data_IF_822152566041
#
_entry.id   IF_822152566041
#
_cell.length_a   1.000
_cell.length_b   1.000
_cell.length_c   1.000
_cell.angle_alpha   90.00
_cell.angle_beta   90.00
_cell.angle_gamma   90.00
#
_symmetry.space_group_name_H-M   'P 1'
#
loop_
_entity.id
_entity.type
_entity.pdbx_description
1 polymer ?
#
# COMPACT_ATOMS: atom_id res chain seq x y z
N UNK A 1 -20.37 8.22 -9.27
CA UNK A 1 -20.72 8.14 -8.52
C UNK A 1 -19.97 6.82 -8.09
N UNK A 2 -19.04 6.96 -7.34
CA UNK A 2 -17.99 5.64 -6.78
C UNK A 2 -18.68 4.18 -6.19
N UNK A 3 -18.84 3.45 -7.07
CA UNK A 3 -19.59 2.02 -6.67
C UNK A 3 -19.02 1.44 -4.85
N UNK A 4 -19.04 1.49 -4.32
CA UNK A 4 -18.36 1.18 -3.21
C UNK A 4 -18.86 -0.68 -3.60
N UNK A 5 -17.94 -1.28 -3.42
CA UNK A 5 -17.95 -2.88 -3.64
C UNK A 5 -17.98 -3.58 -2.44
N UNK A 6 -18.88 -4.63 -2.12
CA UNK A 6 -18.89 -5.59 -0.64
C UNK A 6 -18.96 -6.85 -1.64
N UNK A 7 -17.60 -7.61 -1.23
CA UNK A 7 -17.57 -8.99 -1.89
C UNK A 7 -17.72 -9.66 -0.04
N UNK A 8 -18.30 -10.21 0.45
CA UNK A 8 -18.47 -11.37 1.27
C UNK A 8 -17.85 -12.82 1.00
N UNK A 9 -16.41 -12.73 0.76
CA UNK A 9 -15.73 -14.19 0.65
C UNK A 9 -15.46 -15.83 1.51
N UNK A 10 -16.51 -15.85 1.89
CA UNK A 10 -16.56 -17.22 2.62
C UNK A 10 -15.65 -18.32 2.26
N UNK A 11 -14.33 -18.15 3.12
CA UNK A 11 -13.36 -19.01 2.30
C UNK A 11 -13.26 -20.35 3.59
N UNK A 12 -13.90 -21.40 2.81
CA UNK A 12 -14.03 -22.76 4.08
C UNK A 12 -12.38 -23.27 4.18
N UNK A 13 -11.98 -23.42 5.49
CA UNK A 13 -10.33 -23.59 5.92
C UNK A 13 -9.72 -24.42 4.85
N UNK A 14 -10.32 -25.35 4.34
CA UNK A 14 -9.98 -26.78 3.37
C UNK A 14 -9.55 -26.00 1.88
N UNK A 15 -9.80 -24.50 1.92
CA UNK A 15 -9.35 -23.83 0.58
C UNK A 15 -7.62 -23.02 0.66
N UNK A 16 -7.37 -23.02 2.31
CA UNK A 16 -5.96 -22.39 2.85
C UNK A 16 -4.64 -23.30 2.23
N UNK A 17 -3.73 -22.91 1.93
CA UNK A 17 -2.66 -23.63 1.79
C UNK A 17 -1.98 -23.77 3.07
N UNK A 18 -1.63 -24.65 3.58
CA UNK A 18 -0.97 -25.34 4.93
C UNK A 18 0.49 -25.05 4.70
N UNK A 19 1.29 -25.09 5.51
CA UNK A 19 2.69 -25.09 5.32
C UNK A 19 2.92 -26.69 5.66
N UNK A 20 3.77 -27.15 5.59
CA UNK A 20 4.54 -28.28 6.03
C UNK A 20 4.18 -28.96 7.48
N UNK A 21 4.03 -27.99 8.36
CA UNK A 21 4.04 -28.48 9.82
C UNK A 21 2.49 -27.76 10.71
N UNK A 22 1.31 -27.62 9.44
CA UNK A 22 -0.27 -27.10 9.65
C UNK A 22 -0.22 -26.13 10.58
N UNK A 23 1.03 -25.19 10.90
CA UNK A 23 0.74 -24.01 11.73
C UNK A 23 0.21 -22.99 10.78
N UNK A 24 1.04 -22.69 10.15
CA UNK A 24 0.38 -21.06 9.00
C UNK A 24 -0.19 -21.71 7.76
N UNK A 25 -1.40 -20.81 7.97
CA UNK A 25 -2.34 -20.62 6.79
C UNK A 25 -1.92 -19.76 6.17
N UNK A 26 -2.38 -20.05 5.04
CA UNK A 26 -2.17 -18.88 3.54
C UNK A 26 -3.21 -18.67 2.76
N UNK A 27 -3.64 -17.35 2.77
CA UNK A 27 -4.95 -17.03 1.42
C UNK A 27 -4.66 -15.74 0.69
N UNK A 28 -4.61 -16.11 -0.66
CA UNK A 28 -4.66 -14.96 -1.38
C UNK A 28 -6.20 -14.59 -2.05
N UNK A 29 -6.45 -13.50 -2.20
CA UNK A 29 -8.01 -13.18 -2.97
C UNK A 29 -7.61 -11.97 -3.79
N UNK A 30 -8.21 -11.84 -5.06
CA UNK A 30 -8.09 -11.13 -6.23
C UNK A 30 -9.04 -9.90 -5.92
N UNK A 31 -8.76 -9.01 -5.58
CA UNK A 31 -9.42 -7.97 -5.17
C UNK A 31 -9.65 -7.24 -7.13
N UNK A 32 -11.32 -7.34 -7.10
CA UNK A 32 -11.59 -6.68 -8.37
C UNK A 32 -11.94 -4.38 -8.09
N UNK A 33 -11.92 -4.31 -7.07
CA UNK A 33 -11.82 -2.76 -7.22
C UNK A 33 -10.50 -2.50 -5.90
N UNK A 34 -10.61 -1.61 -5.93
CA UNK A 34 -9.48 -0.62 -4.58
C UNK A 34 -10.03 -0.43 -3.34
N UNK A 35 -11.69 -0.29 -3.76
CA UNK A 35 -12.13 0.24 -2.57
C UNK A 35 -13.26 -0.99 -2.16
N UNK A 36 -13.03 -1.91 -1.22
CA UNK A 36 -13.95 -3.50 -0.62
C UNK A 36 -13.59 -3.61 0.41
N UNK A 37 -14.82 -4.45 1.07
CA UNK A 37 -14.83 -5.42 2.10
C UNK A 37 -14.26 -6.40 1.48
N UNK A 38 -13.49 -7.26 2.30
CA UNK A 38 -13.54 -8.64 2.20
C UNK A 38 -13.98 -9.51 3.72
N UNK A 39 -14.89 -10.28 3.62
CA UNK A 39 -15.41 -10.98 5.26
C UNK A 39 -14.68 -12.35 4.74
N UNK A 40 -13.64 -12.94 5.48
CA UNK A 40 -13.44 -14.04 5.53
C UNK A 40 -13.61 -14.84 7.06
N UNK A 41 -14.43 -15.91 6.74
CA UNK A 41 -15.34 -16.53 7.76
C UNK A 41 -14.50 -17.73 8.29
N UNK A 42 -13.65 -17.81 9.42
CA UNK A 42 -12.99 -19.47 9.60
C UNK A 42 -13.91 -20.35 10.35
N UNK A 43 -14.59 -21.36 9.76
CA UNK A 43 -15.08 -22.31 10.79
C UNK A 43 -14.44 -23.35 11.39
N UNK A 44 -14.89 -23.44 13.23
CA UNK A 44 -14.37 -24.19 13.55
C UNK A 44 -13.54 -24.00 15.24
N UNK A 45 -13.05 -24.51 15.97
CA UNK A 45 -12.54 -23.94 17.36
C UNK A 45 -11.33 -24.16 17.37
N UNK A 46 -10.43 -23.25 16.50
CA UNK A 46 -9.19 -23.45 16.21
C UNK A 46 -8.87 -21.74 16.70
N UNK A 47 -7.72 -22.23 17.97
CA UNK A 47 -7.36 -20.55 18.10
C UNK A 47 -6.55 -19.90 17.58
N UNK A 48 -6.20 -18.58 17.08
CA UNK A 48 -5.76 -18.15 15.83
C UNK A 48 -5.07 -17.19 17.30
N UNK A 49 -3.39 -17.14 17.17
CA UNK A 49 -2.61 -16.27 18.05
C UNK A 49 -1.99 -15.30 17.30
N UNK A 50 -1.93 -15.29 16.09
CA UNK A 50 -1.24 -14.24 14.98
C UNK A 50 -1.86 -14.46 13.84
N UNK A 51 -2.22 -12.90 13.20
CA UNK A 51 -2.84 -13.03 11.72
C UNK A 51 -1.93 -11.46 11.08
N UNK A 52 -1.60 -12.26 9.75
CA UNK A 52 -0.70 -11.28 8.54
C UNK A 52 -2.03 -11.07 7.78
N UNK A 53 -2.01 -9.45 7.68
CA UNK A 53 -2.45 -9.15 6.10
C UNK A 53 -1.84 -8.60 5.60
N UNK A 54 -1.62 -8.11 4.37
CA UNK A 54 -1.13 -7.59 3.02
C UNK A 54 -2.13 -7.06 1.78
N UNK A 55 -1.12 -6.29 1.70
CA UNK A 55 -2.60 -5.80 -0.05
C UNK A 55 -0.83 -5.71 -0.79
N UNK A 56 -1.30 -6.22 -2.30
CA UNK A 56 0.08 -6.49 -3.37
C UNK A 56 -0.76 -5.93 -4.42
N UNK A 57 -0.34 -5.21 -5.60
CA UNK A 57 -0.09 -4.80 -6.70
C UNK A 57 0.24 -4.13 -7.73
N UNK A 58 0.57 -5.02 -9.33
CA UNK A 58 1.63 -4.62 -9.87
C UNK A 58 1.87 -3.30 -10.30
N UNK A 59 3.06 -3.11 -10.12
CA UNK A 59 3.37 -2.25 -11.02
C UNK A 59 2.74 -1.88 -12.69
N UNK A 60 2.57 -0.94 -12.85
CA UNK A 60 2.05 -0.63 -13.95
C UNK A 60 3.16 1.16 -14.87
N UNK A 61 2.96 0.70 -15.95
CA UNK A 61 4.01 2.32 -17.12
C UNK A 61 3.35 2.14 -18.38
N UNK A 62 3.30 3.36 -18.74
CA UNK A 62 2.77 3.89 -19.85
C UNK A 62 3.20 3.64 -20.96
N UNK A 63 3.13 3.18 -22.00
CA UNK A 63 4.15 3.21 -23.51
C UNK A 63 4.93 4.42 -23.03
N UNK A 64 4.64 5.78 -23.08
CA UNK A 64 5.81 6.58 -23.41
C UNK A 64 6.82 6.66 -21.85
N UNK A 65 5.98 6.03 -21.32
CA UNK A 65 7.44 5.78 -19.81
C UNK A 65 6.97 7.14 -18.61
N UNK A 66 5.85 7.97 -19.35
CA UNK A 66 5.88 9.43 -18.98
C UNK A 66 4.88 9.14 -16.82
N UNK A 67 4.36 8.12 -17.01
CA UNK A 67 3.17 7.65 -16.08
C UNK A 67 3.70 6.01 -15.61
N UNK A 68 4.31 6.54 -14.42
CA UNK A 68 4.83 5.31 -13.43
C UNK A 68 3.78 4.74 -12.43
N UNK A 69 3.17 4.30 -12.10
CA UNK A 69 3.06 3.53 -11.05
C UNK A 69 3.82 2.44 -10.13
N UNK A 70 4.63 2.48 -9.60
CA UNK A 70 4.89 1.72 -8.79
C UNK A 70 4.38 0.63 -7.77
N UNK A 71 5.26 -1.04 -8.00
CA UNK A 71 4.37 -2.16 -7.18
C UNK A 71 3.72 -1.51 -5.32
N UNK A 72 2.45 -2.06 -5.23
CA UNK A 72 2.17 -2.18 -3.97
C UNK A 72 2.56 -3.55 -3.51
N UNK A 73 3.49 -3.06 -2.51
CA UNK A 73 3.63 -4.79 -1.24
C UNK A 73 3.60 -4.32 0.25
N UNK A 74 2.52 -4.14 1.15
CA UNK A 74 2.33 -3.77 1.97
C UNK A 74 1.68 -4.94 3.09
N UNK A 75 2.34 -5.19 3.92
CA UNK A 75 1.97 -6.15 4.63
C UNK A 75 2.58 -5.93 6.39
N UNK A 76 1.40 -6.30 7.57
CA UNK A 76 1.63 -5.83 8.65
C UNK A 76 0.98 -7.28 9.38
N UNK A 77 1.87 -7.64 10.46
CA UNK A 77 1.48 -9.08 11.49
C UNK A 77 1.54 -8.53 13.16
N UNK A 78 -0.27 -8.66 13.44
CA UNK A 78 -0.84 -8.57 14.59
C UNK A 78 -0.84 -9.91 14.98
N UNK A 79 0.06 -9.64 16.39
CA UNK A 79 0.37 -10.83 17.55
C UNK A 79 -0.42 -10.34 18.42
N UNK A 80 -0.83 -11.57 19.10
CA UNK A 80 -1.01 -11.45 20.66
C UNK A 80 -0.08 -10.99 21.79
N UNK A 81 -0.13 -10.27 22.84
CA UNK A 81 0.63 -9.96 23.27
C UNK A 81 1.04 -10.62 24.84
N UNK A 82 -0.19 -11.41 24.91
CA UNK A 82 -0.23 -12.45 25.86
C UNK A 82 -0.54 -14.09 25.74
N UNK A 83 0.14 -14.87 26.33
CA UNK A 83 0.07 -16.63 25.84
C UNK A 83 -1.63 -17.03 25.99
N UNK A 84 -2.03 -16.14 26.56
CA UNK A 84 -3.67 -16.97 26.66
C UNK A 84 -4.70 -16.32 25.66
N UNK A 85 -4.34 -15.20 25.32
CA UNK A 85 -4.90 -14.50 24.20
C UNK A 85 -5.06 -14.87 22.93
N UNK A 86 -6.19 -15.15 22.43
CA UNK A 86 -6.67 -15.43 20.94
C UNK A 86 -7.09 -14.52 19.93
N UNK A 87 -7.06 -14.42 18.64
CA UNK A 87 -7.87 -13.39 17.95
C UNK A 87 -9.33 -13.28 18.59
N UNK A 88 -10.05 -12.16 18.22
CA UNK A 88 -11.69 -12.15 18.94
C UNK A 88 -12.23 -12.63 17.84
N UNK A 89 -13.36 -13.54 18.07
CA UNK A 89 -14.74 -13.81 17.29
C UNK A 89 -14.85 -12.85 16.24
N UNK A 90 -14.94 -11.23 15.93
CA UNK A 90 -15.06 -10.60 15.05
C UNK A 90 -14.71 -9.53 14.91
N UNK A 91 -12.79 -9.64 14.34
CA UNK A 91 -12.06 -8.28 14.45
C UNK A 91 -12.21 -7.94 12.93
N UNK A 92 -11.79 -6.24 12.58
CA UNK A 92 -12.12 -5.85 11.57
C UNK A 92 -10.62 -4.87 11.20
N UNK A 93 -10.09 -5.28 10.49
CA UNK A 93 -9.02 -4.87 9.31
C UNK A 93 -9.11 -4.03 8.92
N UNK A 94 -9.59 -2.58 9.06
CA UNK A 94 -9.39 -1.50 8.04
C UNK A 94 -7.66 -0.83 7.33
N UNK A 95 -7.57 -1.59 6.53
CA UNK A 95 -6.69 -0.38 4.85
C UNK A 95 -7.12 0.68 4.54
N UNK A 96 -6.45 1.39 4.72
CA UNK A 96 -6.61 2.63 4.36
C UNK A 96 -5.16 3.02 3.18
N UNK A 97 -5.32 3.24 1.94
CA UNK A 97 -4.59 3.56 0.90
C UNK A 97 -4.39 5.31 0.61
N UNK A 98 -3.22 5.47 0.95
CA UNK A 98 -3.24 7.13 0.23
C UNK A 98 -2.38 7.10 -1.19
N UNK A 99 -3.12 7.88 -1.65
CA UNK A 99 -1.82 8.31 -2.90
C UNK A 99 -1.10 9.20 -2.65
N UNK A 100 0.02 8.90 -3.27
CA UNK A 100 1.48 9.70 -3.53
C UNK A 100 1.63 9.87 -4.69
N UNK A 101 1.59 11.16 -5.61
CA UNK A 101 2.16 11.65 -6.71
C UNK A 101 3.18 12.52 -6.84
N UNK A 102 4.25 12.12 -7.81
CA UNK A 102 5.61 12.96 -7.70
C UNK A 102 5.39 13.53 -8.88
N UNK A 103 5.43 14.67 -9.53
CA UNK A 103 5.52 14.99 -10.48
C UNK A 103 7.05 15.84 -10.97
N UNK A 104 7.73 15.45 -12.10
CA UNK A 104 9.07 15.66 -12.08
C UNK A 104 8.69 16.83 -13.61
N UNK A 105 9.43 18.34 -13.28
CA UNK A 105 9.01 19.09 -14.54
C UNK A 105 10.64 18.89 -15.07
N UNK A 106 10.46 18.81 -16.30
CA UNK A 106 11.83 19.20 -17.47
C UNK A 106 12.50 20.14 -17.30
N UNK A 107 13.78 19.82 -17.60
CA UNK A 107 14.81 21.25 -17.98
C UNK A 107 14.72 22.11 -18.91
N UNK A 108 14.23 21.22 -19.75
CA UNK A 108 14.22 21.54 -21.24
C UNK A 108 12.47 22.46 -21.50
N UNK A 109 12.27 23.71 -22.23
CA UNK A 109 11.30 24.46 -22.31
C UNK A 109 10.28 23.51 -22.98
N UNK A 110 10.19 22.49 -23.89
CA UNK A 110 9.64 21.85 -24.87
C UNK A 110 9.65 20.29 -23.91
N UNK A 111 10.16 20.01 -22.77
CA UNK A 111 9.79 18.58 -22.33
C UNK A 111 8.40 18.76 -21.55
N UNK A 112 8.32 17.26 -21.71
CA UNK A 112 6.88 16.76 -21.23
C UNK A 112 7.46 16.14 -19.60
N UNK A 113 6.64 17.17 -18.66
CA UNK A 113 6.56 16.33 -17.16
C UNK A 113 6.30 15.14 -17.24
N UNK A 114 7.13 14.44 -16.23
CA UNK A 114 6.86 13.11 -15.78
C UNK A 114 6.49 12.62 -14.48
N UNK A 115 5.68 11.73 -14.28
CA UNK A 115 4.83 11.40 -12.90
C UNK A 115 4.61 9.84 -12.55
N UNK A 116 5.55 10.12 -11.29
CA UNK A 116 5.35 8.99 -10.76
C UNK A 116 4.06 8.47 -9.57
N UNK A 117 3.45 7.64 -9.49
CA UNK A 117 2.42 7.20 -8.29
C UNK A 117 2.84 5.73 -7.41
N UNK A 118 2.75 6.18 -5.77
CA UNK A 118 2.77 5.41 -4.96
C UNK A 118 1.55 5.46 -4.23
N UNK A 119 1.30 3.96 -3.82
CA UNK A 119 0.39 3.83 -2.63
C UNK A 119 1.18 3.78 -1.37
N UNK A 120 0.97 4.63 -0.42
CA UNK A 120 0.85 4.34 0.91
C UNK A 120 0.16 3.70 1.78
N UNK A 121 -0.22 3.30 2.83
CA UNK A 121 -1.07 2.21 3.27
C UNK A 121 -0.74 2.38 4.62
N UNK A 122 -1.82 2.40 5.41
CA UNK A 122 -2.08 2.61 7.09
C UNK A 122 -2.98 1.22 7.10
N UNK A 123 -2.44 0.97 8.36
CA UNK A 123 -3.75 0.38 9.20
C UNK A 123 -3.92 0.97 9.88
N UNK A 124 -5.25 1.36 10.27
CA UNK A 124 -6.18 1.54 11.61
C UNK A 124 -6.86 0.53 12.21
N UNK A 125 -6.10 -0.18 13.29
CA UNK A 125 -6.68 -1.14 13.84
C UNK A 125 -6.13 -1.03 15.54
N UNK A 126 -7.29 -1.24 16.03
CA UNK A 126 -7.10 -0.67 17.90
C UNK A 126 -6.62 -2.11 18.21
N UNK A 127 -5.44 -2.27 18.62
CA UNK A 127 -4.88 -3.72 19.10
C UNK A 127 -5.63 -4.68 20.38
N UNK A 128 -6.33 -3.64 21.13
CA UNK A 128 -6.12 -4.03 22.51
C UNK A 128 -8.18 -4.64 22.01
N UNK A 129 -8.64 -4.61 21.11
CA UNK A 129 -9.44 -5.08 20.50
C UNK A 129 -9.13 -6.35 19.85
N UNK A 130 -8.37 -6.68 18.87
CA UNK A 130 -8.34 -7.38 18.39
C UNK A 130 -7.81 -9.46 19.11
N UNK A 131 -7.37 -9.12 20.11
CA UNK A 131 -7.03 -10.02 21.07
C UNK A 131 -8.24 -10.16 22.53
N UNK A 132 -8.50 -11.75 22.20
CA UNK A 132 -9.45 -11.80 24.04
C UNK A 132 -8.67 -12.88 24.31
N UNK A 133 -9.02 -12.97 25.53
CA UNK A 133 -8.82 -14.38 26.71
C UNK A 133 -9.24 -15.46 26.60
N UNK A 134 -8.69 -16.81 26.28
CA UNK A 134 -10.07 -17.33 25.92
C UNK A 134 -10.93 -18.27 27.23
N UNK A 135 -10.68 -18.08 28.18
CA UNK A 135 -11.40 -18.03 29.54
C UNK A 135 -12.42 -17.03 29.56
N UNK A 136 -12.79 -16.16 28.34
CA UNK A 136 -13.73 -15.86 28.61
C UNK A 136 -14.93 -16.61 27.77
N UNK A 137 -16.24 -16.49 28.73
CA UNK A 137 -17.64 -17.60 28.35
C UNK A 137 -17.72 -17.29 26.82
N UNK A 138 -17.63 -16.13 26.15
CA UNK A 138 -17.78 -16.32 25.21
C UNK A 138 -17.15 -17.49 23.60
N UNK A 139 -16.01 -17.58 24.52
CA UNK A 139 -14.96 -18.60 23.76
C UNK A 139 -15.34 -19.72 23.82
N UNK A 140 -16.05 -20.41 24.26
CA UNK A 140 -16.61 -21.93 24.92
C UNK A 140 -17.28 -22.05 23.94
N UNK A 141 -18.65 -21.21 22.98
CA UNK A 141 -19.17 -21.79 22.33
C UNK A 141 -18.81 -21.08 20.72
N UNK A 142 -17.75 -20.44 20.79
CA UNK A 142 -17.20 -19.78 18.93
C UNK A 142 -17.50 -21.24 18.47
N UNK A 143 -18.16 -20.97 17.25
CA UNK A 143 -18.25 -21.99 16.42
C UNK A 143 -17.47 -21.07 14.81
N UNK A 144 -17.53 -20.07 14.69
CA UNK A 144 -16.32 -19.66 13.83
C UNK A 144 -15.72 -18.17 14.22
N UNK A 145 -14.74 -17.83 13.60
CA UNK A 145 -14.26 -16.03 13.14
C UNK A 145 -14.24 -15.76 12.60
N UNK A 146 -14.81 -14.56 12.44
CA UNK A 146 -15.08 -13.72 11.35
C UNK A 146 -13.85 -12.82 11.49
N UNK A 147 -13.09 -12.42 10.28
CA UNK A 147 -11.85 -11.75 9.71
C UNK A 147 -12.13 -10.48 8.78
N UNK A 148 -12.80 -9.17 9.30
CA UNK A 148 -13.49 -8.49 7.85
C UNK A 148 -12.03 -7.74 7.81
N UNK A 149 -11.77 -7.33 6.65
CA UNK A 149 -10.85 -6.51 5.94
C UNK A 149 -11.32 -5.78 5.03
N UNK A 150 -11.12 -4.48 5.62
CA UNK A 150 -12.00 -3.42 4.62
C UNK A 150 -10.67 -2.22 3.78
N UNK A 151 -10.74 -2.28 2.75
CA UNK A 151 -9.55 -1.71 1.70
C UNK A 151 -10.64 0.07 1.28
N UNK A 152 -10.09 1.10 1.58
CA UNK A 152 -10.81 2.16 1.04
C UNK A 152 -9.50 2.80 0.91
N UNK A 153 -9.61 4.30 0.02
CA UNK A 153 -8.89 5.05 -0.49
C UNK A 153 -9.21 6.27 0.55
N UNK A 154 -8.18 7.30 0.82
CA UNK A 154 -8.06 8.06 1.39
C UNK A 154 -8.75 9.48 0.19
N UNK A 155 -9.52 10.26 0.94
CA UNK A 155 -10.05 11.05 -0.17
C UNK A 155 -8.98 12.75 -0.69
N UNK A 156 -8.02 12.26 0.05
CA UNK A 156 -6.97 13.11 -0.31
C UNK A 156 -5.68 12.55 -0.77
N UNK A 157 -4.97 13.08 -1.91
CA UNK A 157 -3.29 12.57 -1.85
C UNK A 157 -2.44 13.66 -1.67
N UNK A 158 -1.17 13.39 -1.72
CA UNK A 158 0.10 13.72 -1.58
C UNK A 158 0.48 14.46 -2.60
N UNK A 159 1.06 15.71 -2.94
CA UNK A 159 1.77 15.57 -4.48
C UNK A 159 3.19 16.63 -4.04
N UNK A 160 3.94 15.98 -4.90
CA UNK A 160 5.58 16.16 -4.79
C UNK A 160 5.83 16.84 -6.40
N UNK A 161 5.85 18.30 -5.93
CA UNK A 161 6.38 18.72 -7.59
C UNK A 161 8.05 18.94 -7.55
N UNK A 162 8.50 18.29 -8.55
CA UNK A 162 9.87 18.17 -8.73
C UNK A 162 10.32 19.45 -9.93
N UNK A 163 10.70 20.72 -9.42
CA UNK A 163 11.34 21.23 -10.52
C UNK A 163 12.57 21.82 -10.45
N UNK A 164 13.34 21.64 -11.90
CA UNK A 164 15.00 21.94 -12.23
C UNK A 164 15.16 23.52 -11.63
N UNK A 165 16.67 22.86 -10.38
CA UNK A 165 17.47 24.10 -10.18
C UNK A 165 17.56 25.48 -10.88
N UNK A 166 17.96 25.24 -11.99
CA UNK A 166 18.43 26.20 -12.60
C UNK A 166 17.72 26.11 -14.21
N UNK A 167 17.55 27.42 -14.44
CA UNK A 167 16.57 27.54 -15.92
C UNK A 167 17.53 27.61 -17.15
N UNK A 168 16.95 26.79 -17.87
CA UNK A 168 17.78 26.44 -19.29
C UNK A 168 18.54 27.84 -19.76
N UNK A 169 17.28 28.79 -19.58
CA UNK A 169 18.00 30.48 -20.58
C UNK A 169 19.76 31.13 -19.42
N UNK A 170 19.20 30.69 -17.94
CA UNK A 170 20.49 30.56 -17.18
C UNK A 170 22.02 29.52 -17.80
N UNK A 171 21.28 28.79 -17.40
CA UNK A 171 22.64 27.70 -18.63
C UNK A 171 23.16 28.36 -19.68
N UNK A 172 22.09 28.66 -20.60
CA UNK A 172 22.65 29.17 -21.73
C UNK A 172 23.43 30.22 -22.06
N UNK A 173 23.20 31.28 -21.01
CA UNK A 173 23.25 32.37 -20.54
C UNK A 173 25.18 32.57 -20.00
N UNK A 174 25.54 31.27 -18.78
CA UNK A 174 26.37 30.92 -18.00
C UNK A 174 27.25 30.71 -19.31
N UNK A 175 27.03 29.29 -20.13
CA UNK A 175 28.06 29.36 -20.89
C UNK A 175 28.29 30.13 -21.67
N UNK A 176 27.29 30.87 -22.41
CA UNK A 176 27.94 32.01 -23.41
C UNK A 176 29.02 32.80 -23.16
N UNK A 177 28.73 33.41 -21.76
CA UNK A 177 29.69 34.49 -21.00
C UNK A 177 30.88 33.98 -20.67
N UNK A 178 30.92 32.47 -20.31
CA UNK A 178 31.75 31.92 -20.06
C UNK A 178 33.08 31.57 -21.16
N UNK A 179 31.97 31.02 -22.64
CA UNK A 179 32.89 31.49 -23.74
C UNK A 179 33.69 32.28 -24.39
N UNK A 180 32.54 33.80 -23.80
CA UNK A 180 33.16 34.93 -24.38
C UNK A 180 34.68 35.09 -23.68
N UNK A 181 34.47 35.13 -22.15
CA UNK A 181 35.87 35.26 -21.41
C UNK A 181 36.69 34.56 -21.58
N UNK A 182 36.67 33.41 -21.92
CA UNK A 182 37.70 32.85 -22.74
C UNK A 182 38.15 32.96 -23.92
N UNK A 183 37.33 32.98 -24.97
CA UNK A 183 37.92 33.85 -26.33
C UNK A 183 38.53 35.01 -25.64
N UNK A 184 38.22 35.78 -25.23
CA UNK A 184 38.82 37.24 -24.95
C UNK A 184 40.59 36.82 -24.01
N UNK A 185 40.95 36.00 -23.16
CA UNK A 185 41.63 35.65 -22.62
C UNK A 185 42.29 35.15 -23.78
N UNK A 186 42.10 34.03 -24.48
CA UNK A 186 43.12 33.68 -25.54
C UNK A 186 43.13 34.47 -26.69
N UNK A 187 42.44 34.97 -27.18
CA UNK A 187 42.17 35.69 -28.30
C UNK A 187 43.25 37.68 -27.94
N UNK A 188 43.36 37.47 -26.96
CA UNK A 188 44.43 38.83 -26.85
C UNK A 188 45.40 38.01 -26.26
N UNK A 189 46.40 37.19 -26.86
CA UNK A 189 47.45 36.85 -27.14
C UNK A 189 48.19 36.96 -28.69
#
# INVERSE_FOLDING_TARGET
LRKIGYKVVQVPIKNCQLNENETIMSLAIPLPVHEISVQLVLLGLKSVGAVRIGITGPSAQDNDGRFKIMELNFASTFVSSSLDEVLAESTTFPITLTKVVNQTDPLASDGLSTYGGIFSSAFNVNSDILFTNETRYTFIYRTATNITVTTTEDNFYVSNLQQPIARQTEIIFHNLLFTIVILKVFGVV
#
